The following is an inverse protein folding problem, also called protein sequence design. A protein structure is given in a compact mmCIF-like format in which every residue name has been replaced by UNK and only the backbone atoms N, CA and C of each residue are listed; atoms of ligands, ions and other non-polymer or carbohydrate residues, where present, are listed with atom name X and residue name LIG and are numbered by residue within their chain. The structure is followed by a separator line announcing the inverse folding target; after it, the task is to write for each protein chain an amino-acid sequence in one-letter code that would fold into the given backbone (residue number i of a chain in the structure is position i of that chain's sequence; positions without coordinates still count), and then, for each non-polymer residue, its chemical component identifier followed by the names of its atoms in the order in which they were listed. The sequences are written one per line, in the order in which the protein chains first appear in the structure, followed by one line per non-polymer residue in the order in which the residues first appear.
data_IF_307629540315
#
_entry.id   IF_307629540315
#
_cell.length_a   1.000
_cell.length_b   1.000
_cell.length_c   1.000
_cell.angle_alpha   90.00
_cell.angle_beta   90.00
_cell.angle_gamma   90.00
#
_symmetry.space_group_name_H-M   'P 1'
#
loop_
_entity.id
_entity.type
_entity.pdbx_description
1 polymer ?
#
# COMPACT_ATOMS: atom_id res chain seq x y z
N UNK A 1 -22.45 41.57 11.55
CA UNK A 1 -20.88 42.06 11.96
C UNK A 1 -19.89 40.25 11.48
N UNK A 2 -19.18 40.92 11.40
CA UNK A 2 -18.27 39.47 11.23
C UNK A 2 -17.75 39.41 12.45
N UNK A 3 -17.42 37.89 12.65
CA UNK A 3 -17.45 37.11 13.84
C UNK A 3 -15.81 36.89 13.53
N UNK A 4 -15.58 36.68 12.41
CA UNK A 4 -14.16 36.38 11.89
C UNK A 4 -12.93 37.33 11.57
N UNK A 5 -11.81 37.74 11.45
CA UNK A 5 -10.98 38.04 11.00
C UNK A 5 -11.13 37.79 9.42
N UNK A 6 -10.32 38.93 8.44
CA UNK A 6 -9.74 38.08 7.51
C UNK A 6 -9.11 36.68 7.23
N UNK A 7 -7.88 36.60 8.40
CA UNK A 7 -7.21 35.67 8.52
C UNK A 7 -7.40 34.95 8.54
N UNK A 8 -8.37 34.88 9.63
CA UNK A 8 -9.21 33.46 10.50
C UNK A 8 -10.24 33.33 9.26
N UNK A 9 -11.09 34.07 8.44
CA UNK A 9 -11.64 33.65 6.83
C UNK A 9 -10.71 32.94 6.20
N UNK A 10 -9.72 33.36 5.93
CA UNK A 10 -8.80 32.53 4.57
C UNK A 10 -8.65 31.05 4.84
N UNK A 11 -8.26 31.38 6.39
CA UNK A 11 -8.01 30.12 6.85
C UNK A 11 -9.16 28.78 6.97
N UNK A 12 -10.02 29.04 7.52
CA UNK A 12 -11.39 28.76 7.36
C UNK A 12 -11.86 28.05 6.06
N UNK A 13 -11.57 28.76 4.77
CA UNK A 13 -11.79 28.71 3.64
C UNK A 13 -10.75 27.72 3.00
N UNK A 14 -9.32 27.61 3.43
CA UNK A 14 -8.26 26.43 2.93
C UNK A 14 -8.38 25.42 3.50
N UNK A 15 -9.19 25.14 4.95
CA UNK A 15 -9.72 23.80 5.75
C UNK A 15 -10.83 23.41 5.29
N UNK A 16 -11.58 24.35 5.05
CA UNK A 16 -13.14 23.67 4.70
C UNK A 16 -13.43 22.66 3.47
N UNK A 17 -13.55 21.73 3.66
CA UNK A 17 -13.77 20.37 2.40
C UNK A 17 -15.11 21.07 1.83
N UNK A 18 -15.84 21.84 2.73
CA UNK A 18 -17.66 22.09 1.91
C UNK A 18 -17.65 23.53 2.51
N UNK A 19 -17.76 24.65 1.54
CA UNK A 19 -18.28 25.72 2.21
C UNK A 19 -19.68 25.85 1.34
N UNK A 20 -20.97 26.23 2.46
CA UNK A 20 -22.49 26.66 2.24
C UNK A 20 -22.50 28.18 2.65
N UNK A 21 -22.69 28.30 1.81
CA UNK A 21 -23.92 30.19 1.38
C UNK A 21 -25.08 30.08 2.11
N UNK A 22 -25.40 30.27 2.94
CA UNK A 22 -27.10 30.46 3.06
C UNK A 22 -27.57 31.31 2.03
N UNK A 23 -27.43 31.98 1.44
CA UNK A 23 -27.67 33.06 0.70
C UNK A 23 -27.64 32.09 -1.01
N UNK A 24 -27.24 30.72 -0.90
CA UNK A 24 -27.47 30.39 -2.34
C UNK A 24 -28.04 28.96 -2.28
N UNK A 25 -29.01 28.57 -1.24
CA UNK A 25 -30.47 27.81 -1.41
C UNK A 25 -30.26 26.63 -0.42
N UNK A 26 -31.41 25.59 -0.34
CA UNK A 26 -31.09 24.29 0.29
C UNK A 26 -29.59 23.18 -0.22
N UNK A 27 -29.12 22.36 0.82
CA UNK A 27 -28.26 21.51 0.64
C UNK A 27 -28.41 20.41 -0.56
N UNK A 28 -29.21 20.07 -1.15
CA UNK A 28 -29.48 19.23 -2.09
C UNK A 28 -29.58 19.77 -3.91
N UNK A 29 -29.36 21.26 -3.24
CA UNK A 29 -29.42 22.30 -5.17
C UNK A 29 -27.39 22.01 -5.14
N UNK A 30 -27.09 21.86 -3.89
CA UNK A 30 -25.43 22.08 -4.21
C UNK A 30 -24.61 21.09 -4.27
N UNK A 31 -24.87 19.82 -3.95
CA UNK A 31 -24.61 18.58 -4.41
C UNK A 31 -25.09 17.93 -5.64
N UNK A 32 -24.21 19.01 -6.77
CA UNK A 32 -24.46 18.04 -8.02
C UNK A 32 -23.58 16.75 -7.75
N UNK A 33 -24.17 15.66 -8.01
CA UNK A 33 -24.34 14.31 -7.74
C UNK A 33 -23.07 14.52 -9.44
N UNK A 34 -21.78 14.61 -9.57
CA UNK A 34 -21.07 14.36 -10.98
C UNK A 34 -21.68 12.39 -10.41
N UNK A 35 -22.29 12.45 -11.24
CA UNK A 35 -22.20 11.01 -11.43
C UNK A 35 -21.30 10.35 -12.45
N UNK A 36 -20.10 9.75 -11.54
CA UNK A 36 -18.92 9.26 -12.02
C UNK A 36 -19.55 8.23 -12.76
N UNK A 37 -19.61 8.71 -14.24
CA UNK A 37 -19.77 7.39 -15.26
C UNK A 37 -19.67 5.75 -14.38
N UNK A 38 -21.06 5.14 -14.10
CA UNK A 38 -20.68 3.77 -13.95
C UNK A 38 -20.13 3.16 -15.17
N UNK A 39 -18.64 2.33 -15.29
CA UNK A 39 -18.12 2.05 -16.33
C UNK A 39 -18.92 0.58 -16.01
N UNK A 40 -19.46 -0.10 -16.95
CA UNK A 40 -20.14 -1.58 -16.90
C UNK A 40 -19.28 -1.97 -17.51
N UNK A 41 -18.65 -3.16 -16.55
CA UNK A 41 -17.91 -3.86 -16.50
C UNK A 41 -18.26 -5.77 -17.17
N UNK A 42 -17.59 -5.99 -18.79
CA UNK A 42 -18.55 -7.47 -18.72
C UNK A 42 -17.65 -8.29 -18.18
N UNK A 43 -18.61 -9.01 -17.49
CA UNK A 43 -18.05 -10.18 -16.41
C UNK A 43 -17.83 -11.46 -17.76
N UNK A 44 -16.54 -11.28 -17.63
CA UNK A 44 -15.62 -12.98 -18.05
C UNK A 44 -15.00 -13.28 -17.31
N UNK A 45 -15.49 -14.39 -16.56
CA UNK A 45 -15.25 -15.02 -15.62
C UNK A 45 -13.47 -15.39 -16.58
N UNK A 46 -12.50 -15.43 -16.30
CA UNK A 46 -11.40 -15.67 -16.99
C UNK A 46 -10.55 -17.01 -16.38
N UNK A 47 -10.81 -18.32 -17.00
CA UNK A 47 -10.57 -19.53 -16.26
C UNK A 47 -9.29 -19.94 -16.53
N UNK A 48 -8.37 -20.31 -15.35
CA UNK A 48 -6.91 -20.10 -15.28
C UNK A 48 -6.43 -21.52 -14.67
N UNK A 49 -5.54 -22.31 -15.09
CA UNK A 49 -5.67 -23.51 -14.03
C UNK A 49 -4.60 -22.89 -12.76
N UNK A 50 -4.66 -23.35 -11.99
CA UNK A 50 -3.82 -23.30 -10.56
C UNK A 50 -2.83 -23.69 -10.29
N UNK A 51 -1.28 -23.02 -10.50
CA UNK A 51 -0.23 -23.53 -10.30
C UNK A 51 0.54 -24.08 -9.22
N UNK A 52 0.49 -25.16 -8.71
CA UNK A 52 1.48 -25.46 -7.76
C UNK A 52 2.63 -25.13 -7.73
N UNK A 53 2.95 -24.56 -6.51
CA UNK A 53 4.68 -24.25 -6.34
C UNK A 53 5.26 -25.35 -5.61
N UNK A 54 6.17 -26.32 -5.63
CA UNK A 54 6.56 -27.24 -5.12
C UNK A 54 7.64 -26.28 -4.24
N UNK A 55 7.95 -26.44 -2.94
CA UNK A 55 9.28 -26.04 -2.32
C UNK A 55 10.12 -26.74 -1.69
N UNK A 56 10.96 -26.89 -1.79
CA UNK A 56 12.11 -27.52 -0.98
C UNK A 56 13.37 -26.86 -0.07
N UNK A 57 12.31 -26.90 1.45
CA UNK A 57 13.02 -26.23 2.23
C UNK A 57 13.29 -26.75 3.51
N UNK A 58 14.78 -26.55 4.09
CA UNK A 58 15.19 -27.17 5.10
C UNK A 58 14.14 -26.72 6.36
N UNK A 59 14.22 -27.28 7.65
CA UNK A 59 13.32 -27.16 8.43
C UNK A 59 12.45 -26.49 8.65
N UNK A 60 11.33 -26.76 7.55
CA UNK A 60 9.81 -26.63 7.39
C UNK A 60 9.26 -26.93 8.94
N UNK A 61 8.22 -26.11 9.16
CA UNK A 61 7.76 -25.88 10.61
C UNK A 61 6.04 -25.76 10.35
N UNK A 62 5.61 -25.92 8.96
CA UNK A 62 3.97 -26.09 8.78
C UNK A 62 3.95 -24.86 7.98
N UNK A 63 4.43 -24.03 7.99
CA UNK A 63 4.43 -22.80 7.02
C UNK A 63 5.29 -21.83 6.51
N UNK A 64 6.40 -22.44 6.96
CA UNK A 64 7.73 -22.18 6.02
C UNK A 64 8.87 -22.73 6.57
N UNK A 65 10.25 -22.55 6.05
CA UNK A 65 11.58 -22.91 5.97
C UNK A 65 12.60 -22.45 5.38
N UNK A 66 13.84 -22.83 5.94
CA UNK A 66 14.93 -21.89 4.91
C UNK A 66 15.22 -22.53 3.33
N UNK A 67 15.37 -21.49 3.08
CA UNK A 67 15.93 -21.59 1.55
C UNK A 67 17.42 -20.76 0.99
N UNK A 68 17.91 -21.25 0.36
CA UNK A 68 19.06 -20.29 -0.37
C UNK A 68 20.36 -20.71 0.42
N UNK A 69 20.90 -21.73 1.04
CA UNK A 69 21.56 -21.91 2.17
C UNK A 69 21.39 -21.55 3.49
N UNK A 70 20.04 -20.79 4.03
CA UNK A 70 19.72 -19.98 4.93
C UNK A 70 19.87 -18.69 4.97
N UNK A 71 20.07 -18.23 3.61
CA UNK A 71 19.59 -17.15 3.49
C UNK A 71 18.52 -16.15 3.45
N UNK A 72 17.27 -17.13 2.96
CA UNK A 72 16.23 -16.88 3.01
C UNK A 72 15.22 -17.77 3.93
N UNK A 73 14.12 -17.31 4.19
CA UNK A 73 12.95 -17.63 4.94
C UNK A 73 11.81 -17.84 4.31
N UNK A 74 11.14 -18.91 3.62
CA UNK A 74 10.49 -18.88 2.52
C UNK A 74 9.07 -19.36 3.18
N UNK A 75 8.04 -18.26 3.77
CA UNK A 75 6.13 -19.07 4.09
C UNK A 75 5.54 -19.00 2.60
N UNK A 76 4.68 -20.42 3.19
CA UNK A 76 3.82 -20.41 2.07
C UNK A 76 2.29 -20.39 2.77
N UNK A 77 1.82 -19.53 2.41
CA UNK A 77 0.36 -19.47 2.31
C UNK A 77 -0.98 -20.05 1.78
N UNK A 78 -1.68 -20.72 1.99
CA UNK A 78 -2.61 -20.91 1.14
C UNK A 78 -4.20 -20.98 2.15
N UNK A 79 -5.24 -21.00 1.09
CA UNK A 79 -6.58 -20.77 1.22
C UNK A 79 -7.01 -20.12 2.93
N UNK A 80 -6.76 -21.26 3.72
CA UNK A 80 -6.68 -21.29 5.02
C UNK A 80 -5.98 -21.40 6.14
N UNK A 81 -4.83 -21.06 5.70
CA UNK A 81 -3.16 -21.18 6.35
C UNK A 81 -3.21 -19.63 6.64
N UNK A 82 -2.96 -19.48 7.85
CA UNK A 82 -2.39 -18.30 8.84
C UNK A 82 -0.99 -18.51 9.33
N UNK A 83 0.20 -17.39 9.56
CA UNK A 83 1.11 -17.66 10.48
C UNK A 83 0.19 -17.30 11.68
N UNK A 84 0.47 -17.71 13.17
CA UNK A 84 0.17 -17.23 14.29
C UNK A 84 0.11 -15.90 14.60
N UNK A 85 1.05 -15.18 14.23
CA UNK A 85 1.36 -13.95 14.04
C UNK A 85 1.67 -13.62 13.30
N UNK A 86 1.93 -11.98 12.60
CA UNK A 86 2.75 -11.76 11.87
C UNK A 86 3.97 -11.68 11.79
N UNK A 87 4.89 -12.26 10.76
CA UNK A 87 6.17 -12.74 10.45
C UNK A 87 7.09 -11.60 10.15
N UNK A 88 7.62 -10.76 10.30
CA UNK A 88 8.00 -9.65 10.12
C UNK A 88 9.65 -9.96 8.95
N UNK A 89 9.50 -9.17 7.99
CA UNK A 89 11.19 -8.35 7.78
C UNK A 89 11.54 -6.84 7.87
N UNK A 90 12.66 -6.89 8.75
CA UNK A 90 13.38 -5.73 8.91
C UNK A 90 14.20 -4.76 8.04
N UNK A 91 13.71 -4.13 6.77
CA UNK A 91 15.19 -3.68 5.22
C UNK A 91 14.90 -2.14 5.77
N UNK A 92 16.45 -2.13 6.29
CA UNK A 92 16.90 -0.72 6.71
C UNK A 92 18.21 -0.47 5.79
N UNK A 93 18.35 0.86 5.56
CA UNK A 93 19.97 1.42 5.74
C UNK A 93 19.98 2.68 6.63
N UNK A 94 20.88 3.37 6.72
CA UNK A 94 21.60 4.26 7.84
C UNK A 94 20.10 4.97 8.54
N UNK A 95 19.62 5.46 7.24
CA UNK A 95 18.40 6.82 7.17
C UNK A 95 17.16 6.44 6.87
N UNK A 96 16.92 4.90 6.53
CA UNK A 96 15.74 4.87 5.60
C UNK A 96 15.49 3.07 6.19
N UNK A 97 14.36 2.97 6.30
CA UNK A 97 13.55 1.72 6.32
C UNK A 97 12.12 1.05 6.60
N UNK A 98 12.03 0.07 6.17
CA UNK A 98 10.40 -0.24 6.73
C UNK A 98 10.32 -1.87 6.91
N UNK A 99 9.43 -1.91 7.87
CA UNK A 99 9.23 -3.21 8.04
C UNK A 99 7.67 -3.93 6.92
N UNK A 100 8.42 -5.01 6.59
CA UNK A 100 6.97 -5.61 5.74
C UNK A 100 6.67 -7.44 6.34
N UNK A 101 5.14 -7.42 6.43
CA UNK A 101 4.84 -8.88 6.98
C UNK A 101 4.78 -9.86 5.86
N UNK A 102 4.14 -10.78 6.19
CA UNK A 102 4.41 -11.66 5.51
C UNK A 102 2.42 -11.87 4.69
N UNK A 103 1.80 -10.75 5.34
CA UNK A 103 0.85 -10.71 4.74
C UNK A 103 0.66 -9.35 3.44
N UNK A 104 2.18 -8.68 3.31
CA UNK A 104 2.01 -7.83 2.89
C UNK A 104 1.80 -6.02 3.06
N UNK A 105 1.96 -5.83 4.72
CA UNK A 105 1.50 -4.94 5.85
C UNK A 105 3.07 -4.33 6.05
N UNK A 106 2.94 -3.57 6.60
CA UNK A 106 4.43 -2.96 7.09
C UNK A 106 4.01 -1.26 7.58
N UNK A 107 5.37 -0.66 7.90
CA UNK A 107 5.28 0.73 7.56
C UNK A 107 6.66 1.05 6.94
N UNK A 108 6.67 2.38 6.69
CA UNK A 108 8.15 2.76 6.36
C UNK A 108 8.37 3.97 7.22
N UNK A 109 9.90 4.00 7.45
CA UNK A 109 9.77 5.47 8.39
C UNK A 109 11.49 6.49 7.41
N UNK A 110 11.61 7.04 7.99
CA UNK A 110 12.94 8.39 7.64
C UNK A 110 13.43 8.49 8.57
N UNK A 111 14.89 8.10 8.99
CA UNK A 111 15.53 8.86 10.44
C UNK A 111 15.55 8.38 11.73
N UNK A 112 14.07 8.53 11.96
CA UNK A 112 13.27 7.73 12.82
C UNK A 112 12.40 6.85 12.63
N UNK A 113 12.35 5.54 13.25
CA UNK A 113 11.33 4.60 13.12
C UNK A 113 9.85 5.08 14.06
N UNK A 114 9.74 5.57 15.17
CA UNK A 114 8.71 6.25 15.79
C UNK A 114 8.52 7.42 15.48
N UNK A 115 9.43 8.85 15.59
CA UNK A 115 8.82 10.03 15.10
C UNK A 115 8.51 10.31 14.05
N UNK A 116 9.16 9.84 13.02
CA UNK A 116 8.99 10.34 11.53
C UNK A 116 8.59 8.63 10.60
N UNK A 117 7.82 8.67 11.10
CA UNK A 117 7.07 7.33 10.32
C UNK A 117 6.17 7.91 8.71
N UNK A 118 6.58 7.57 7.65
CA UNK A 118 6.25 7.38 6.92
C UNK A 118 4.58 7.57 6.13
N UNK A 119 4.60 6.19 6.97
CA UNK A 119 3.25 5.20 6.74
C UNK A 119 2.88 5.03 7.84
N UNK A 120 2.02 4.30 8.20
CA UNK A 120 1.50 4.36 10.06
C UNK A 120 1.93 2.85 10.31
N UNK A 121 1.84 2.44 11.01
CA UNK A 121 2.23 1.55 12.19
C UNK A 121 1.08 1.23 13.38
N UNK A 122 0.34 0.27 13.34
CA UNK A 122 -0.69 -0.27 14.30
C UNK A 122 -0.19 -0.63 15.25
N UNK A 123 0.89 -1.61 15.28
CA UNK A 123 0.97 -2.73 16.33
C UNK A 123 0.32 -3.63 16.36
N UNK A 124 -0.96 -3.83 15.76
CA UNK A 124 -2.15 -4.55 15.82
C UNK A 124 -1.90 -6.03 15.22
N UNK A 125 -1.68 -7.09 15.57
CA UNK A 125 -1.39 -8.08 15.23
C UNK A 125 -2.48 -9.25 14.58
N UNK A 126 -3.95 -8.70 15.02
CA UNK A 126 -5.04 -9.17 14.45
C UNK A 126 -5.41 -8.92 13.21
N UNK A 127 -5.74 -7.52 13.30
CA UNK A 127 -6.27 -6.85 12.56
C UNK A 127 -5.38 -6.64 11.45
N UNK A 128 -3.91 -5.86 11.72
CA UNK A 128 -3.06 -6.13 10.88
C UNK A 128 -3.22 -5.26 9.81
N UNK A 129 -3.44 -4.05 10.18
CA UNK A 129 -3.79 -2.62 9.08
C UNK A 129 -3.10 -2.13 8.15
N UNK A 130 -3.75 -2.24 7.01
CA UNK A 130 -2.95 -1.94 5.47
C UNK A 130 -2.72 -0.30 5.42
N UNK A 131 -1.04 -0.09 5.73
CA UNK A 131 -1.25 1.33 5.34
C UNK A 131 -0.44 1.29 3.87
N UNK A 132 -0.13 0.19 3.14
CA UNK A 132 0.60 1.03 1.74
C UNK A 132 0.15 -0.50 1.04
N UNK A 133 -0.75 -0.44 0.29
CA UNK A 133 -1.01 -1.29 -0.82
C UNK A 133 -1.06 -1.36 -2.24
N UNK A 134 -0.89 -2.13 -2.87
CA UNK A 134 -0.77 -2.58 -4.52
C UNK A 134 -1.44 -3.43 -4.81
N UNK A 135 -2.99 -2.65 -5.38
CA UNK A 135 -4.02 -3.30 -6.02
C UNK A 135 -3.64 -3.60 -7.56
N UNK A 136 -4.13 -4.67 -8.17
CA UNK A 136 -4.40 -4.69 -9.34
C UNK A 136 -5.98 -4.73 -9.62
N UNK A 137 -6.12 -3.47 -11.26
CA UNK A 137 -7.63 -4.10 -11.64
C UNK A 137 -7.12 -4.50 -13.13
N UNK A 138 -8.48 -5.55 -13.36
CA UNK A 138 -8.53 -6.30 -14.88
C UNK A 138 -9.57 -5.12 -15.21
N UNK A 139 -9.51 -3.80 -16.08
CA UNK A 139 -10.22 -3.23 -16.88
C UNK A 139 -11.18 -3.53 -17.44
N UNK A 140 -11.07 -5.02 -17.83
CA UNK A 140 -12.12 -5.46 -18.51
C UNK A 140 -13.05 -5.91 -17.91
N UNK A 141 -12.69 -6.80 -16.80
CA UNK A 141 -13.95 -7.49 -15.58
C UNK A 141 -14.22 -6.66 -14.92
N UNK A 142 -13.51 -5.51 -14.31
CA UNK A 142 -13.33 -4.96 -13.28
C UNK A 142 -13.50 -5.72 -11.60
N UNK A 143 -12.54 -6.68 -12.06
CA UNK A 143 -12.27 -7.36 -11.04
C UNK A 143 -10.76 -6.84 -10.45
N UNK A 144 -11.26 -6.83 -8.86
CA UNK A 144 -9.88 -6.11 -8.11
C UNK A 144 -9.08 -6.94 -6.81
N UNK A 145 -7.74 -7.30 -7.21
CA UNK A 145 -6.67 -8.03 -6.09
C UNK A 145 -5.85 -7.26 -6.07
N UNK A 146 -4.53 -7.99 -5.44
CA UNK A 146 -3.78 -7.79 -4.76
C UNK A 146 -2.58 -8.95 -4.86
N UNK A 147 -1.59 -8.41 -4.75
CA UNK A 147 -0.27 -9.55 -4.76
C UNK A 147 0.12 -9.86 -3.36
N UNK A 148 0.07 -9.63 -2.60
CA UNK A 148 0.19 -10.28 -0.97
C UNK A 148 -0.90 -10.16 -0.60
N UNK A 149 -0.38 -11.30 0.30
CA UNK A 149 -2.09 -11.85 1.14
C UNK A 149 -2.95 -11.23 1.70
N UNK A 150 -2.50 -9.68 2.01
CA UNK A 150 -3.60 -9.08 2.30
C UNK A 150 -3.37 -7.60 1.69
N UNK A 151 -5.18 -6.87 1.60
CA UNK A 151 -6.38 -7.26 2.28
C UNK A 151 -7.22 -8.06 1.66
N UNK A 152 -7.20 -7.81 0.24
CA UNK A 152 -7.69 -9.33 -0.27
C UNK A 152 -6.84 -10.26 -0.72
N UNK A 153 -7.59 -11.21 -0.12
CA UNK A 153 -6.91 -12.82 -0.25
C UNK A 153 -7.71 -13.55 -0.86
N UNK A 154 -7.22 -14.38 -2.17
CA UNK A 154 -7.66 -15.49 -2.85
C UNK A 154 -7.46 -16.95 -1.98
N UNK A 155 -7.90 -18.23 -3.19
CA UNK A 155 -7.60 -19.43 -2.91
C UNK A 155 -6.69 -19.79 -3.36
N UNK A 156 -5.55 -18.99 -4.19
CA UNK A 156 -4.07 -19.43 -4.31
C UNK A 156 -3.10 -19.76 -3.51
N UNK A 157 -2.45 -20.10 -3.94
CA UNK A 157 -0.96 -20.01 -2.63
C UNK A 157 -0.37 -18.86 -3.21
N UNK A 158 0.60 -18.34 -2.09
CA UNK A 158 0.98 -16.76 -1.59
C UNK A 158 2.45 -17.28 -1.43
N UNK A 159 3.66 -16.65 -2.18
CA UNK A 159 4.78 -17.27 -1.65
C UNK A 159 5.63 -16.52 -1.34
N UNK A 160 5.92 -16.01 -0.11
CA UNK A 160 6.56 -15.14 0.15
C UNK A 160 7.83 -15.94 0.70
N UNK A 161 8.91 -14.94 0.01
CA UNK A 161 10.25 -14.96 0.60
C UNK A 161 11.32 -13.90 1.50
N UNK A 162 11.30 -14.28 2.59
CA UNK A 162 12.21 -12.90 3.62
C UNK A 162 13.94 -13.29 3.30
N UNK A 163 14.53 -12.17 2.62
CA UNK A 163 15.56 -12.43 2.55
C UNK A 163 16.68 -11.38 3.12
N UNK A 164 17.78 -11.36 3.04
CA UNK A 164 18.33 -9.98 3.38
C UNK A 164 18.73 -9.22 3.08
N UNK A 165 17.67 -7.69 3.09
CA UNK A 165 17.82 -6.67 2.50
C UNK A 165 16.73 -6.44 2.03
N UNK A 166 15.36 -7.88 1.37
CA UNK A 166 14.84 -7.38 0.43
C UNK A 166 13.66 -9.13 0.94
N UNK A 167 12.42 -8.17 0.66
CA UNK A 167 11.01 -9.33 0.52
C UNK A 167 10.49 -9.30 -0.72
N UNK A 168 10.72 -11.01 -1.56
CA UNK A 168 9.33 -11.29 -2.37
C UNK A 168 8.33 -11.56 -2.21
N UNK A 169 7.46 -11.44 -2.78
CA UNK A 169 6.03 -11.80 -2.92
C UNK A 169 5.59 -12.66 -4.40
N UNK A 170 5.25 -13.67 -4.43
CA UNK A 170 4.84 -14.73 -5.75
C UNK A 170 3.30 -15.05 -5.40
N UNK A 171 2.97 -14.83 -6.37
CA UNK A 171 1.73 -14.75 -6.55
C UNK A 171 0.75 -15.67 -7.81
N UNK A 172 0.08 -16.73 -8.23
CA UNK A 172 -0.88 -16.88 -9.57
C UNK A 172 -2.30 -17.07 -9.46
N UNK A 173 -2.79 -15.87 -9.90
CA UNK A 173 -3.96 -15.70 -9.39
C UNK A 173 -4.61 -14.91 -11.02
N UNK A 174 -5.71 -15.32 -11.41
CA UNK A 174 -6.63 -14.38 -12.28
C UNK A 174 -6.06 -14.90 -13.80
N UNK A 175 -5.15 -15.52 -14.19
CA UNK A 175 -4.43 -16.42 -14.86
C UNK A 175 -3.00 -14.87 -15.05
N UNK A 176 -2.88 -14.67 -13.86
CA UNK A 176 -2.03 -13.70 -14.47
C UNK A 176 -0.85 -14.23 -13.46
N UNK A 177 0.40 -14.55 -13.70
CA UNK A 177 1.64 -14.65 -12.43
C UNK A 177 2.68 -13.27 -12.18
N UNK A 178 2.68 -13.42 -11.08
CA UNK A 178 2.97 -11.99 -10.11
C UNK A 178 4.12 -12.20 -9.25
N UNK A 179 4.73 -11.00 -9.30
CA UNK A 179 5.96 -11.48 -8.44
C UNK A 179 6.34 -9.80 -8.22
N UNK A 180 6.26 -9.63 -6.74
CA UNK A 180 6.77 -7.99 -6.23
C UNK A 180 7.72 -8.51 -5.33
N UNK A 181 9.07 -7.52 -5.91
CA UNK A 181 10.16 -7.71 -5.02
C UNK A 181 10.23 -6.08 -4.44
N UNK A 182 10.44 -6.32 -3.00
CA UNK A 182 10.39 -4.94 -1.99
C UNK A 182 11.65 -4.76 -1.44
N UNK A 183 12.04 -3.71 -1.94
CA UNK A 183 13.80 -3.68 -1.03
C UNK A 183 13.99 -2.17 -0.86
N UNK A 184 15.16 -1.74 -0.41
CA UNK A 184 15.91 -0.40 -0.53
C UNK A 184 17.44 -0.27 -0.81
N UNK A 185 17.76 0.61 -1.09
CA UNK A 185 19.37 0.27 -2.01
C UNK A 185 19.77 1.14 -0.34
N UNK A 186 21.04 0.73 -0.45
CA UNK A 186 21.98 1.14 0.28
C UNK A 186 22.73 2.37 1.04
N UNK A 187 22.19 3.20 -0.07
CA UNK A 187 22.71 4.72 -0.01
C UNK A 187 22.02 5.57 -0.18
N UNK A 188 20.30 5.41 -0.62
CA UNK A 188 18.78 6.34 -0.79
C UNK A 188 18.28 5.71 -0.18
N UNK A 189 17.17 7.38 0.48
CA UNK A 189 16.18 6.99 1.23
C UNK A 189 14.90 6.83 0.16
N UNK A 190 14.69 5.86 -0.23
CA UNK A 190 14.04 4.97 -0.94
C UNK A 190 13.21 3.56 -0.74
N UNK A 191 12.08 2.98 -0.72
CA UNK A 191 11.74 2.02 -0.99
C UNK A 191 10.73 1.53 -2.48
N UNK A 192 11.73 0.63 -2.77
CA UNK A 192 11.43 -0.04 -4.17
C UNK A 192 10.70 -1.34 -4.45
N UNK A 193 9.59 -0.73 -5.22
CA UNK A 193 8.84 -2.05 -5.44
C UNK A 193 8.63 -2.39 -7.15
N UNK A 194 9.05 -3.13 -7.14
CA UNK A 194 9.85 -4.09 -8.65
C UNK A 194 8.72 -4.98 -8.28
N UNK A 195 7.75 -4.83 -10.12
CA UNK A 195 6.67 -6.20 -10.01
C UNK A 195 6.94 -6.36 -11.44
N UNK A 196 6.50 -7.91 -11.19
CA UNK A 196 6.67 -8.48 -12.82
C UNK A 196 5.47 -8.83 -12.35
N UNK A 197 4.54 -8.76 -13.98
CA UNK A 197 3.35 -9.48 -14.24
C UNK A 197 3.50 -10.27 -15.43
N UNK A 198 2.81 -11.40 -15.47
CA UNK A 198 3.22 -12.46 -17.09
C UNK A 198 1.77 -13.14 -17.15
N UNK A 199 0.94 -12.40 -18.52
CA UNK A 199 -0.38 -13.04 -18.51
C UNK A 199 -0.21 -14.51 -19.50
N UNK A 200 -0.62 -15.46 -18.08
CA UNK A 200 -0.09 -16.83 -18.84
C UNK A 200 -1.47 -17.64 -19.17
N UNK A 201 -2.55 -16.55 -19.84
CA UNK A 201 -3.55 -17.00 -20.67
C UNK A 201 -3.35 -16.06 -22.03
N UNK A 202 -4.23 -17.07 -22.71
CA UNK A 202 -4.35 -16.48 -24.49
C UNK A 202 -5.06 -15.54 -25.13
N UNK A 203 -5.78 -14.35 -24.04
CA UNK A 203 -6.43 -13.19 -24.10
C UNK A 203 -5.69 -11.84 -23.64
N UNK A 204 -5.91 -11.17 -24.32
CA UNK A 204 -5.02 -9.94 -24.08
C UNK A 204 -6.17 -9.51 -22.92
N UNK A 205 -4.70 -8.56 -21.67
CA UNK A 205 -5.75 -8.27 -20.73
C UNK A 205 -4.71 -6.90 -20.08
N UNK A 206 -6.02 -5.67 -19.74
CA UNK A 206 -5.75 -4.74 -19.70
C UNK A 206 -5.31 -4.07 -18.09
N UNK A 207 -4.37 -5.04 -17.83
CA UNK A 207 -4.28 -4.48 -15.82
C UNK A 207 -3.69 -3.28 -15.79
N UNK A 208 -5.00 -2.45 -14.72
CA UNK A 208 -4.38 -1.45 -13.85
C UNK A 208 -3.47 -1.63 -12.63
N UNK A 209 -2.82 -0.55 -12.45
CA UNK A 209 -1.96 -0.63 -10.94
C UNK A 209 -2.25 0.01 -10.25
N UNK A 210 -2.67 -0.04 -8.73
CA UNK A 210 -2.68 1.27 -8.37
C UNK A 210 -2.23 1.27 -6.89
N UNK A 211 -1.37 1.91 -7.12
CA UNK A 211 -0.85 2.18 -5.32
C UNK A 211 -1.34 3.02 -4.53
N UNK A 212 -1.67 2.30 -3.51
CA UNK A 212 -2.11 3.04 -2.22
C UNK A 212 -1.25 3.08 -0.75
N UNK A 213 -1.12 4.41 -0.63
CA UNK A 213 -0.05 5.00 0.74
C UNK A 213 -1.52 5.72 1.83
N UNK A 214 -1.16 5.21 3.03
CA UNK A 214 -1.83 6.25 3.89
C UNK A 214 -0.91 6.88 4.63
N UNK A 215 -0.64 8.42 4.25
CA UNK A 215 0.68 8.99 4.41
C UNK A 215 0.55 9.37 6.48
N UNK A 216 1.92 9.30 6.95
CA UNK A 216 1.76 9.65 8.39
C UNK A 216 2.53 10.94 8.66
N UNK A 217 3.96 11.68 8.18
CA UNK A 217 4.71 12.00 8.48
C UNK A 217 4.75 12.59 9.82
N UNK A 218 5.02 11.61 10.92
CA UNK A 218 5.07 11.77 12.25
C UNK A 218 4.61 10.42 13.19
N UNK A 219 4.36 10.86 14.18
CA UNK A 219 4.07 9.49 15.08
C UNK A 219 3.08 8.76 14.47
N UNK A 220 1.62 9.55 14.70
CA UNK A 220 0.65 8.72 14.20
C UNK A 220 -0.31 9.24 13.25
N UNK A 221 -0.75 8.41 12.11
CA UNK A 221 -1.89 9.38 10.94
C UNK A 221 -3.08 10.00 11.96
N UNK A 222 -3.84 9.47 13.00
CA UNK A 222 -4.84 10.31 13.88
C UNK A 222 -4.54 12.04 13.94
N UNK A 223 -3.15 11.81 14.65
CA UNK A 223 -2.08 13.05 14.58
C UNK A 223 -2.20 14.22 13.55
N UNK A 224 -1.89 13.50 12.40
CA UNK A 224 -1.03 14.05 11.16
C UNK A 224 -2.37 14.17 10.10
N UNK A 225 -2.94 13.46 9.63
CA UNK A 225 -3.93 13.55 8.71
C UNK A 225 -4.39 14.69 8.02
N UNK A 226 -4.63 15.70 9.31
CA UNK A 226 -4.90 16.80 8.75
C UNK A 226 -4.38 17.99 8.64
N UNK A 227 -2.88 17.84 8.48
CA UNK A 227 -1.47 18.74 9.00
C UNK A 227 -0.82 18.50 7.77
N UNK A 228 -0.91 17.57 6.79
CA UNK A 228 -0.15 17.49 5.39
C UNK A 228 -0.83 17.73 4.37
N UNK A 229 0.16 18.74 3.53
CA UNK A 229 0.18 19.43 2.65
C UNK A 229 0.59 18.55 1.65
N UNK A 230 -0.37 18.62 0.46
CA UNK A 230 0.00 17.59 -1.15
C UNK A 230 -0.23 17.92 -2.14
N UNK A 231 0.66 17.94 -2.81
CA UNK A 231 1.09 18.12 -4.24
C UNK A 231 1.14 17.27 -5.28
N UNK A 232 1.24 17.43 -6.57
CA UNK A 232 1.36 16.84 -7.82
C UNK A 232 2.20 17.43 -8.46
N UNK A 233 3.72 16.57 -9.09
CA UNK A 233 4.52 17.74 -10.05
C UNK A 233 4.91 16.73 -10.44
N UNK A 234 4.64 16.70 -12.32
CA UNK A 234 5.17 15.52 -13.30
C UNK A 234 5.06 13.86 -13.04
N UNK A 235 3.81 13.65 -12.37
CA UNK A 235 3.51 12.85 -11.96
C UNK A 235 3.54 12.04 -11.03
N UNK A 236 4.88 12.91 -10.10
CA UNK A 236 5.24 12.66 -8.50
C UNK A 236 4.59 12.82 -7.59
N UNK A 237 3.89 12.14 -6.53
CA UNK A 237 2.87 13.13 -5.82
C UNK A 237 3.97 13.08 -4.47
N UNK A 238 3.65 14.63 -4.48
CA UNK A 238 5.05 14.70 -3.27
C UNK A 238 3.83 15.24 -1.52
N UNK A 239 4.16 14.90 -0.64
CA UNK A 239 3.91 15.07 0.76
C UNK A 239 4.19 15.56 1.85
N UNK A 240 4.31 16.40 2.61
CA UNK A 240 4.84 17.10 3.76
C UNK A 240 4.05 17.31 5.18
N UNK A 241 4.79 17.74 5.89
CA UNK A 241 4.38 18.29 7.38
C UNK A 241 5.13 19.21 8.00
N UNK A 242 4.33 20.06 7.32
CA UNK A 242 5.51 21.28 7.92
C UNK A 242 5.14 21.73 9.37
N UNK A 243 4.34 21.09 10.27
CA UNK A 243 4.33 21.53 11.45
C UNK A 243 4.97 20.35 12.50
N UNK A 244 5.45 19.36 11.35
CA UNK A 244 6.75 19.08 12.60
C UNK A 244 7.83 19.20 12.92
N UNK A 245 8.35 19.78 14.24
CA UNK A 245 9.20 20.48 14.22
C UNK A 245 10.52 20.10 14.43
N UNK A 246 10.61 18.77 14.50
CA UNK A 246 12.17 18.06 14.19
C UNK A 246 12.18 17.60 12.69
N UNK A 247 11.07 17.29 12.17
CA UNK A 247 11.44 16.65 10.62
C UNK A 247 10.60 17.34 9.82
N UNK A 248 10.56 18.87 9.84
CA UNK A 248 9.59 19.60 9.29
C UNK A 248 10.06 19.70 7.84
N UNK A 249 11.48 19.36 7.70
CA UNK A 249 11.71 19.34 6.08
C UNK A 249 11.61 17.67 4.82
N UNK A 250 11.16 16.58 6.80
CA UNK A 250 11.08 15.37 5.51
C UNK A 250 9.81 15.74 4.41
N UNK A 251 10.22 15.07 3.35
CA UNK A 251 9.47 15.29 2.26
C UNK A 251 9.03 13.83 1.70
N UNK A 252 7.56 13.77 1.79
CA UNK A 252 7.69 11.93 0.84
C UNK A 252 7.57 12.24 -0.47
N UNK A 253 7.86 11.15 -1.06
CA UNK A 253 7.38 11.34 -2.67
C UNK A 253 6.70 9.88 -3.25
N UNK A 254 6.18 10.04 -4.13
CA UNK A 254 6.01 8.91 -4.92
C UNK A 254 5.35 8.80 -6.07
N UNK A 255 6.12 7.66 -7.07
CA UNK A 255 5.76 8.15 -8.69
C UNK A 255 6.37 6.37 -9.03
N UNK A 256 5.97 6.39 -10.18
CA UNK A 256 6.52 5.02 -11.03
C UNK A 256 6.74 5.11 -12.21
#
# INVERSE_FOLDING_TARGET
KNIFTEEEEALLYKWAKLILKAEEGFLDRKVEKESIPYKQFSKKVVEYEKKEVDLDLDYFNGYGGFSNNGKEYVIKLSEDLNTPLPWINVIANRDFGFIITEGGNGFTWSQNSRENKLTPWYNDPIVDRTGEIIYLMDEDTGEIWNITPKPIRDKNDYIITHGLGYTKFYHHSHGIEQELSVFTPISDSIKINLIKLKNDTDIERNIRLVYYIRPTLGVTDEETENLLDTNIDDEIFIIKNSTNSEFKNTTLFMGA
#
